data_IF_832686598535
#
_entry.id   IF_832686598535
#
_cell.length_a   1.000
_cell.length_b   1.000
_cell.length_c   1.000
_cell.angle_alpha   90.00
_cell.angle_beta   90.00
_cell.angle_gamma   90.00
#
_symmetry.space_group_name_H-M   'P 1'
#
loop_
_entity.id
_entity.type
_entity.pdbx_description
1 polymer ?
#
# COMPACT_ATOMS: atom_id res chain seq x y z
N UNK A 1 3.74 -31.15 -9.70
CA UNK A 1 4.90 -30.92 -9.18
C UNK A 1 5.45 -29.69 -9.74
N UNK A 2 5.23 -30.06 -11.34
CA UNK A 2 6.08 -28.56 -12.27
C UNK A 2 5.17 -27.37 -12.02
N UNK A 3 3.92 -27.00 -11.73
CA UNK A 3 2.72 -26.20 -11.28
C UNK A 3 3.56 -25.00 -10.09
N UNK A 4 4.02 -26.62 -8.24
CA UNK A 4 4.39 -25.84 -7.54
C UNK A 4 5.58 -25.30 -7.27
N UNK A 5 6.78 -26.53 -8.13
CA UNK A 5 8.32 -25.33 -8.45
C UNK A 5 8.25 -24.19 -9.22
N UNK A 6 7.17 -23.80 -9.83
CA UNK A 6 7.27 -22.48 -10.92
C UNK A 6 6.38 -21.46 -10.28
N UNK A 7 5.63 -21.67 -9.55
CA UNK A 7 5.01 -20.90 -8.33
C UNK A 7 5.58 -20.33 -7.44
N UNK A 8 6.74 -20.87 -7.24
CA UNK A 8 7.66 -21.25 -6.09
C UNK A 8 9.01 -20.43 -6.11
N UNK A 9 9.79 -20.45 -7.49
CA UNK A 9 10.73 -19.59 -8.39
C UNK A 9 10.25 -18.09 -8.33
N UNK A 10 8.64 -18.21 -8.99
CA UNK A 10 8.30 -16.81 -9.35
C UNK A 10 7.86 -15.67 -7.94
N UNK A 11 7.45 -16.81 -6.55
CA UNK A 11 7.43 -15.33 -5.85
C UNK A 11 8.96 -15.13 -4.88
N UNK A 12 9.64 -16.78 -5.39
CA UNK A 12 10.83 -15.98 -4.74
C UNK A 12 12.16 -14.79 -5.27
N UNK A 13 11.42 -14.83 -6.40
CA UNK A 13 12.24 -13.75 -7.35
C UNK A 13 11.35 -12.40 -6.81
N UNK A 14 9.86 -12.44 -6.32
CA UNK A 14 9.30 -11.52 -5.70
C UNK A 14 10.21 -10.97 -4.12
N UNK A 15 10.60 -12.23 -3.48
CA UNK A 15 11.34 -11.57 -2.15
C UNK A 15 12.82 -11.58 -2.62
N UNK A 16 13.21 -11.07 -3.78
CA UNK A 16 14.72 -10.10 -3.96
C UNK A 16 14.60 -9.00 -4.75
N UNK A 17 13.31 -8.70 -4.94
CA UNK A 17 12.84 -7.08 -5.24
C UNK A 17 13.77 -6.37 -3.76
N UNK A 18 14.00 -5.47 -3.93
CA UNK A 18 13.98 -4.64 -3.11
C UNK A 18 12.46 -3.77 -3.98
N UNK A 19 11.50 -3.70 -2.76
CA UNK A 19 10.33 -2.87 -3.41
C UNK A 19 10.46 -1.21 -2.77
N UNK A 20 10.62 -0.50 -3.34
CA UNK A 20 11.13 1.04 -2.74
C UNK A 20 9.38 1.68 -2.11
N UNK A 21 9.89 1.80 -0.62
CA UNK A 21 8.46 1.98 -0.04
C UNK A 21 7.44 1.31 0.78
N UNK A 22 7.99 0.04 0.16
CA UNK A 22 6.80 -0.84 0.49
C UNK A 22 7.08 -1.67 2.38
N UNK A 23 6.42 -0.47 2.90
CA UNK A 23 5.90 -1.49 4.88
C UNK A 23 4.71 -1.33 4.93
N UNK A 24 4.57 -2.67 4.74
CA UNK A 24 2.88 -3.52 5.02
C UNK A 24 2.64 -3.37 6.53
N UNK A 25 3.62 -2.94 7.51
CA UNK A 25 2.78 -3.41 8.94
C UNK A 25 2.22 -2.24 9.23
N UNK A 26 2.52 -0.86 8.65
CA UNK A 26 1.52 0.56 8.96
C UNK A 26 0.61 0.15 7.74
N UNK A 27 1.06 0.03 7.08
CA UNK A 27 -0.69 -0.15 6.26
C UNK A 27 -1.70 -1.28 6.61
N UNK A 28 -1.27 -2.15 7.25
CA UNK A 28 -1.78 -3.01 7.90
C UNK A 28 -2.70 -2.90 8.95
N UNK A 29 -1.61 -1.97 9.84
CA UNK A 29 -2.56 -1.67 11.40
C UNK A 29 -3.59 -0.46 10.94
N UNK A 30 -3.33 0.16 9.86
CA UNK A 30 -4.38 1.61 9.97
C UNK A 30 -5.57 0.56 9.04
N UNK A 31 -5.40 -0.02 8.63
CA UNK A 31 -6.58 -1.38 7.89
C UNK A 31 -7.15 -1.92 8.98
N UNK A 32 -6.65 -2.54 9.63
CA UNK A 32 -6.97 -3.18 10.77
C UNK A 32 -7.91 -2.28 11.99
N UNK A 33 -7.52 -0.97 12.06
CA UNK A 33 -8.03 -0.14 13.27
C UNK A 33 -9.38 0.81 12.48
N UNK A 34 -9.28 1.28 11.03
CA UNK A 34 -10.49 1.24 10.24
C UNK A 34 -11.88 0.20 10.12
N UNK A 35 -10.76 -1.06 9.92
CA UNK A 35 -12.00 -1.98 10.09
C UNK A 35 -12.40 -1.91 11.74
N UNK A 36 -11.77 -2.27 12.49
CA UNK A 36 -12.56 -1.73 14.36
C UNK A 36 -13.33 -0.86 14.34
N UNK A 37 -13.27 0.52 13.56
CA UNK A 37 -14.31 1.81 13.78
C UNK A 37 -15.40 1.45 13.26
N UNK A 38 -15.66 0.89 12.66
CA UNK A 38 -16.44 0.55 11.76
C UNK A 38 -17.42 -0.80 11.94
N UNK A 39 -16.80 -1.41 12.75
CA UNK A 39 -17.08 -2.58 12.67
C UNK A 39 -17.15 -3.60 12.15
N UNK A 40 -15.99 -4.34 11.44
CA UNK A 40 -15.48 -5.07 10.46
C UNK A 40 -15.35 -6.57 11.43
N UNK A 41 -15.91 -7.63 11.30
CA UNK A 41 -15.38 -8.57 11.82
C UNK A 41 -13.72 -9.11 11.42
N UNK A 42 -12.84 -9.66 12.12
CA UNK A 42 -11.65 -10.05 12.07
C UNK A 42 -11.06 -10.78 10.56
N UNK A 43 -12.05 -11.34 10.09
CA UNK A 43 -11.99 -12.04 8.90
C UNK A 43 -11.95 -10.84 7.65
N UNK A 44 -13.46 -9.64 7.76
CA UNK A 44 -13.38 -8.89 6.96
C UNK A 44 -12.12 -7.66 6.84
N UNK A 45 -11.53 -7.39 8.05
CA UNK A 45 -10.81 -6.57 8.00
C UNK A 45 -9.22 -7.15 7.48
N UNK A 46 -9.03 -8.66 7.56
CA UNK A 46 -7.88 -8.79 6.62
C UNK A 46 -8.20 -8.88 5.00
N UNK A 47 -9.33 -8.92 5.11
CA UNK A 47 -9.44 -9.26 3.07
C UNK A 47 -9.28 -7.82 2.22
N UNK A 48 -9.54 -6.84 3.83
CA UNK A 48 -9.34 -5.52 3.08
C UNK A 48 -7.86 -5.36 3.13
N UNK A 49 -7.07 -5.85 4.35
CA UNK A 49 -6.01 -6.11 4.66
C UNK A 49 -5.07 -5.69 3.19
N UNK A 50 -5.56 -7.39 2.86
CA UNK A 50 -4.80 -8.25 1.49
C UNK A 50 -5.88 -6.97 0.34
N UNK A 51 -6.51 -6.15 0.04
CA UNK A 51 -7.17 -5.50 -0.52
C UNK A 51 -6.00 -4.35 -0.82
N UNK A 52 -5.65 -3.49 0.46
CA UNK A 52 -4.64 -2.80 0.67
C UNK A 52 -3.02 -3.14 0.19
N UNK A 53 -2.82 -4.48 0.11
CA UNK A 53 -1.43 -4.76 0.05
C UNK A 53 -1.54 -4.67 -2.08
N UNK A 54 -3.01 -5.05 -2.33
CA UNK A 54 -3.08 -4.91 -3.75
C UNK A 54 -2.12 -4.27 -4.84
N UNK A 55 -1.99 -2.80 -4.23
CA UNK A 55 -1.17 -1.85 -5.68
C UNK A 55 -0.03 -2.27 -5.06
N UNK A 56 0.85 -3.09 -4.25
CA UNK A 56 2.11 -3.16 -4.16
C UNK A 56 2.65 -4.21 -4.68
N UNK A 57 1.73 -5.29 -4.29
CA UNK A 57 1.55 -6.40 -5.41
C UNK A 57 1.83 -6.75 -6.55
N UNK A 58 0.65 -5.89 -7.17
CA UNK A 58 0.92 -5.80 -8.66
C UNK A 58 1.56 -4.71 -9.46
N UNK A 59 1.81 -3.82 -8.77
CA UNK A 59 3.08 -2.90 -9.41
C UNK A 59 4.29 -3.05 -8.72
N UNK A 60 4.85 -2.81 -8.11
CA UNK A 60 6.41 -2.77 -7.64
C UNK A 60 6.78 -4.08 -7.73
N UNK A 61 6.34 -4.69 -7.17
CA UNK A 61 6.20 -7.00 -6.84
C UNK A 61 6.36 -7.31 -8.01
N UNK A 62 5.49 -6.57 -8.79
CA UNK A 62 5.33 -7.39 -10.35
C UNK A 62 5.66 -6.96 -11.19
N UNK A 63 6.45 -5.82 -11.26
CA UNK A 63 7.35 -5.10 -11.65
C UNK A 63 8.76 -5.90 -11.73
N UNK A 64 9.35 -5.68 -10.47
CA UNK A 64 10.61 -7.01 -10.01
C UNK A 64 10.20 -8.35 -10.68
N UNK A 65 9.71 -8.54 -10.16
CA UNK A 65 9.07 -9.92 -10.90
C UNK A 65 9.03 -10.24 -12.29
N UNK A 66 8.36 -9.50 -13.38
CA UNK A 66 8.74 -9.47 -14.56
C UNK A 66 10.22 -9.65 -15.42
N UNK A 67 11.24 -8.04 -14.16
CA UNK A 67 12.20 -7.71 -15.11
C UNK A 67 13.87 -8.62 -14.09
N UNK A 68 13.44 -9.75 -13.01
CA UNK A 68 14.09 -10.84 -12.88
C UNK A 68 14.15 -11.84 -13.16
N UNK A 69 12.58 -12.59 -13.39
CA UNK A 69 12.29 -14.07 -13.68
C UNK A 69 12.70 -14.33 -15.29
N UNK A 70 12.67 -15.74 -15.40
CA UNK A 70 12.64 -16.30 -16.48
C UNK A 70 11.76 -17.15 -17.12
N UNK A 71 11.47 -17.53 -17.82
CA UNK A 71 11.14 -18.97 -18.15
C UNK A 71 9.84 -19.26 -18.07
N UNK A 72 9.57 -20.41 -17.00
CA UNK A 72 7.89 -20.85 -16.60
C UNK A 72 7.79 -20.59 -15.14
N UNK A 73 8.62 -19.47 -14.57
CA UNK A 73 8.97 -18.86 -13.16
C UNK A 73 7.94 -17.35 -13.64
N UNK A 74 8.29 -16.98 -14.53
CA UNK A 74 7.67 -16.03 -15.30
C UNK A 74 6.27 -16.08 -15.67
N UNK A 75 6.28 -17.52 -16.31
CA UNK A 75 4.53 -17.91 -16.90
C UNK A 75 3.80 -17.96 -15.49
N UNK A 76 4.21 -18.36 -14.54
CA UNK A 76 3.19 -18.31 -13.57
C UNK A 76 3.05 -17.12 -12.62
N UNK A 77 3.80 -16.13 -12.64
CA UNK A 77 3.77 -15.03 -12.16
C UNK A 77 2.44 -13.83 -13.57
N UNK A 78 2.84 -14.16 -14.51
CA UNK A 78 2.05 -13.84 -15.52
C UNK A 78 0.41 -14.64 -15.47
N UNK A 79 0.20 -15.81 -14.95
CA UNK A 79 -1.13 -16.12 -14.47
C UNK A 79 -2.09 -15.45 -13.44
N UNK A 80 -1.75 -14.71 -13.04
CA UNK A 80 -2.67 -13.69 -12.15
C UNK A 80 -2.49 -12.22 -12.46
N UNK A 81 -2.51 -12.39 -13.42
CA UNK A 81 -2.34 -10.36 -13.82
C UNK A 81 -1.26 -9.79 -14.05
N UNK A 82 0.01 -10.30 -13.34
CA UNK A 82 1.18 -9.52 -13.12
C UNK A 82 1.57 -9.17 -14.52
N UNK A 83 1.08 -9.65 -15.53
CA UNK A 83 1.94 -9.37 -17.29
C UNK A 83 0.78 -8.24 -17.50
N UNK A 84 -0.64 -8.01 -16.68
CA UNK A 84 -1.61 -6.93 -17.76
C UNK A 84 -0.34 -5.64 -17.42
N UNK A 85 -0.32 -5.32 -18.28
CA UNK A 85 0.30 -3.70 -17.94
C UNK A 85 -0.78 -2.42 -17.63
N UNK A 86 -2.20 -3.24 -17.66
CA UNK A 86 -3.03 -2.01 -17.61
C UNK A 86 -3.04 -2.26 -16.26
N UNK A 87 -3.31 -3.19 -15.55
CA UNK A 87 -3.52 -3.91 -13.93
C UNK A 87 -2.28 -3.01 -13.10
N UNK A 88 -0.85 -3.50 -13.55
CA UNK A 88 0.78 -2.60 -13.55
C UNK A 88 0.40 -0.84 -13.21
N UNK A 89 -0.28 -0.09 -14.88
CA UNK A 89 -0.25 0.94 -14.98
C UNK A 89 -1.15 1.60 -14.16
N UNK A 90 -2.06 0.73 -13.85
CA UNK A 90 -3.47 1.14 -12.54
C UNK A 90 -2.72 1.10 -10.47
N UNK A 91 -1.93 0.42 -10.77
CA UNK A 91 -1.70 0.41 -9.53
C UNK A 91 -0.22 1.22 -9.30
N UNK A 92 0.43 1.66 -10.01
CA UNK A 92 1.53 2.72 -9.85
C UNK A 92 0.59 4.04 -9.39
N UNK A 93 -0.66 4.23 -10.63
CA UNK A 93 -1.37 5.42 -9.71
C UNK A 93 -1.99 6.11 -8.46
N UNK A 94 -2.01 3.99 -7.32
CA UNK A 94 -2.62 4.47 -6.52
C UNK A 94 -0.99 4.61 -5.48
N UNK A 95 -0.15 4.52 -5.81
CA UNK A 95 0.90 5.24 -4.84
C UNK A 95 0.81 6.57 -4.28
N UNK A 96 -0.30 7.09 -5.06
CA UNK A 96 0.12 8.71 -4.85
C UNK A 96 1.20 9.61 -5.25
N UNK A 97 2.45 8.87 -5.49
CA UNK A 97 3.25 9.21 -5.89
C UNK A 97 3.68 10.69 -7.06
N UNK A 98 4.41 11.71 -7.25
CA UNK A 98 4.42 12.57 -8.03
C UNK A 98 5.30 11.99 -9.79
N UNK A 99 4.23 11.23 -10.20
CA UNK A 99 4.64 10.30 -11.20
C UNK A 99 5.48 11.16 -12.38
N UNK A 100 6.21 11.38 -12.70
CA UNK A 100 7.53 12.17 -13.41
C UNK A 100 7.59 13.45 -13.27
N UNK A 101 7.37 14.30 -11.90
CA UNK A 101 6.59 15.56 -11.51
C UNK A 101 5.13 15.97 -12.04
N UNK A 102 4.48 15.08 -12.79
CA UNK A 102 3.54 15.32 -13.22
C UNK A 102 2.49 16.01 -12.25
N UNK A 103 2.69 16.51 -10.89
CA UNK A 103 1.83 17.31 -9.55
C UNK A 103 2.43 18.38 -9.63
N UNK A 104 2.25 19.42 -9.93
CA UNK A 104 2.50 20.51 -9.72
C UNK A 104 1.63 22.14 -9.20
N UNK A 105 0.63 21.75 -8.62
CA UNK A 105 -0.23 22.33 -7.82
C UNK A 105 -1.38 21.41 -6.41
N UNK A 106 -1.85 21.98 -5.54
CA UNK A 106 -2.63 20.93 -4.56
C UNK A 106 -4.07 20.88 -5.14
N UNK A 107 -4.55 21.56 -6.61
CA UNK A 107 -5.16 20.97 -7.68
C UNK A 107 -5.33 20.05 -8.10
N UNK A 108 -4.43 19.35 -8.35
CA UNK A 108 -3.82 18.30 -8.62
C UNK A 108 -4.14 16.91 -7.93
N UNK A 109 -3.77 16.88 -6.51
CA UNK A 109 -4.06 16.26 -5.32
C UNK A 109 -5.80 16.24 -5.12
N UNK A 110 -6.52 17.58 -5.22
CA UNK A 110 -7.59 17.31 -4.97
C UNK A 110 -8.24 16.65 -6.16
N UNK A 111 -8.03 16.42 -7.24
CA UNK A 111 -8.54 15.94 -8.63
C UNK A 111 -8.29 14.49 -8.28
N UNK A 112 -6.57 14.08 -7.86
CA UNK A 112 -7.12 12.67 -7.33
C UNK A 112 -7.82 12.27 -6.68
N UNK A 113 -7.89 13.00 -5.21
CA UNK A 113 -8.63 12.83 -4.05
C UNK A 113 -10.09 12.85 -4.75
N UNK A 114 -11.02 13.73 -5.43
CA UNK A 114 -11.85 13.74 -5.44
C UNK A 114 -12.53 12.15 -6.32
N UNK A 115 -11.55 12.41 -7.82
CA UNK A 115 -11.53 11.05 -8.77
C UNK A 115 -11.30 9.83 -8.05
N UNK A 116 -10.71 9.55 -7.21
CA UNK A 116 -10.31 7.96 -6.17
C UNK A 116 -11.62 8.08 -5.85
N UNK A 117 -12.21 9.12 -4.76
CA UNK A 117 -13.56 8.76 -4.16
C UNK A 117 -14.77 8.35 -5.40
N UNK A 118 -14.69 9.12 -6.20
CA UNK A 118 -16.27 9.06 -6.87
C UNK A 118 -15.70 7.40 -7.59
N UNK A 119 -14.31 7.41 -8.33
CA UNK A 119 -14.65 5.88 -8.51
C UNK A 119 -14.14 4.69 -7.34
N UNK A 120 -14.19 4.70 -6.40
CA UNK A 120 -14.61 3.96 -5.53
C UNK A 120 -15.88 4.02 -5.06
N UNK A 121 -16.97 4.72 -4.77
CA UNK A 121 -17.87 4.80 -4.82
C UNK A 121 -19.43 4.00 -5.54
N UNK A 122 -18.84 4.55 -7.00
CA UNK A 122 -19.40 3.93 -8.40
C UNK A 122 -19.20 2.48 -8.01
N UNK A 123 -17.62 2.43 -7.83
CA UNK A 123 -17.67 0.59 -8.10
C UNK A 123 -18.09 -0.17 -6.98
N UNK A 124 -18.15 0.44 -5.80
CA UNK A 124 -18.77 -0.53 -4.64
C UNK A 124 -20.55 -0.49 -4.94
N UNK A 125 -21.05 0.93 -5.18
CA UNK A 125 -22.40 0.56 -5.07
C UNK A 125 -22.94 -0.30 -6.95
N UNK A 126 -21.92 -0.83 -7.78
CA UNK A 126 -21.90 -1.48 -9.01
C UNK A 126 -22.17 -3.05 -8.40
N UNK A 127 -21.96 -2.81 -7.55
CA UNK A 127 -21.41 -4.81 -7.00
C UNK A 127 -22.70 -5.31 -6.93
N UNK A 128 -23.57 -4.45 -6.59
CA UNK A 128 -25.11 -4.86 -5.94
C UNK A 128 -25.85 -5.36 -7.68
N UNK A 129 -25.72 -4.31 -8.80
CA UNK A 129 -25.69 -5.19 -9.36
C UNK A 129 -25.32 -6.42 -10.48
N UNK A 130 -23.77 -6.54 -10.04
CA UNK A 130 -23.41 -7.66 -10.27
C UNK A 130 -23.48 -8.91 -10.07
N UNK A 131 -23.98 -9.69 -11.38
CA UNK A 131 -24.36 -11.43 -11.40
C UNK A 131 -22.91 -12.22 -10.85
N UNK A 132 -22.59 -12.06 -9.68
CA UNK A 132 -21.72 -12.57 -8.74
C UNK A 132 -22.57 -13.71 -7.92
N UNK A 133 -22.01 -14.33 -7.24
CA UNK A 133 -22.49 -14.84 -5.39
C UNK A 133 -21.95 -13.61 -4.18
N UNK A 134 -23.25 -14.76 -3.45
CA UNK A 134 -22.71 -13.15 -2.07
C UNK A 134 -21.57 -13.19 -1.89
N UNK A 135 -20.59 -14.53 -1.95
CA UNK A 135 -19.28 -14.58 -1.47
C UNK A 135 -18.48 -13.83 -2.18
N UNK A 136 -18.51 -13.64 -3.41
CA UNK A 136 -17.86 -13.45 -4.55
C UNK A 136 -17.91 -11.24 -4.25
N UNK A 137 -19.18 -11.08 -4.18
CA UNK A 137 -19.56 -9.30 -3.84
C UNK A 137 -18.65 -9.21 -2.58
N UNK A 138 -19.01 -9.76 -1.70
CA UNK A 138 -18.32 -9.45 -0.42
C UNK A 138 -16.52 -9.11 -0.20
N UNK A 139 -16.21 -10.38 -0.84
CA UNK A 139 -14.67 -9.93 -1.47
C UNK A 139 -14.38 -9.00 -2.25
N UNK A 140 -15.06 -8.45 -3.15
CA UNK A 140 -14.79 -7.62 -4.14
C UNK A 140 -14.90 -5.88 -3.78
N UNK A 141 -15.85 -6.11 -2.77
CA UNK A 141 -16.34 -4.82 -1.39
C UNK A 141 -15.02 -4.71 -0.42
N UNK A 142 -14.79 -5.63 -0.15
CA UNK A 142 -13.70 -5.28 1.12
C UNK A 142 -12.35 -5.33 0.59
N UNK A 143 -11.69 -6.04 -1.01
CA UNK A 143 -10.94 -5.37 -1.98
C UNK A 143 -10.41 -4.46 -2.32
N UNK A 144 -11.79 -3.86 -2.88
CA UNK A 144 -11.89 -2.45 -3.28
C UNK A 144 -11.51 -1.52 -2.23
N UNK A 145 -12.32 -1.25 -0.98
CA UNK A 145 -12.21 -0.47 0.23
C UNK A 145 -10.97 -0.54 0.47
N UNK A 146 -9.82 -1.88 0.62
CA UNK A 146 -8.33 -2.18 0.84
C UNK A 146 -7.50 -1.25 0.11
N UNK A 147 -8.08 -1.17 -1.45
CA UNK A 147 -6.97 -0.98 -2.40
C UNK A 147 -7.43 0.78 -2.61
N UNK A 148 -8.25 1.21 -2.60
CA UNK A 148 -8.38 2.83 -2.30
C UNK A 148 -7.78 3.19 -0.98
N UNK A 149 -7.87 2.44 0.18
CA UNK A 149 -6.77 2.87 1.73
C UNK A 149 -5.69 2.82 1.45
N UNK A 150 -5.04 1.94 0.48
CA UNK A 150 -3.62 1.82 0.35
C UNK A 150 -3.50 3.75 -0.07
N UNK A 151 -3.93 4.18 -1.43
CA UNK A 151 -3.95 5.10 -1.92
C UNK A 151 -3.44 6.32 -0.67
N UNK A 152 -5.11 6.49 0.15
CA UNK A 152 -4.92 7.43 1.11
C UNK A 152 -4.19 7.33 2.04
N UNK A 153 -3.70 6.30 2.49
CA UNK A 153 -2.25 5.95 3.14
C UNK A 153 -1.24 6.40 2.63
N UNK A 154 -0.82 6.38 1.45
CA UNK A 154 0.37 6.42 0.67
C UNK A 154 0.37 7.74 0.11
N UNK A 155 -0.64 8.42 0.37
CA UNK A 155 -0.71 10.25 0.28
C UNK A 155 0.35 10.38 1.48
N UNK A 156 0.15 10.48 2.55
CA UNK A 156 0.15 10.87 4.18
C UNK A 156 2.02 9.98 4.54
N UNK A 157 2.17 9.01 3.65
CA UNK A 157 3.38 8.41 3.76
C UNK A 157 4.60 8.77 3.19
N UNK A 158 3.86 9.39 1.99
CA UNK A 158 4.36 9.94 0.50
C UNK A 158 4.72 11.16 0.18
N UNK A 159 3.97 12.24 0.96
CA UNK A 159 4.42 13.60 0.85
C UNK A 159 4.63 14.50 2.22
N UNK A 160 5.01 15.94 1.82
CA UNK A 160 4.79 16.75 2.72
C UNK A 160 3.47 17.06 3.48
N UNK A 161 2.67 16.78 3.63
CA UNK A 161 1.47 17.02 4.49
C UNK A 161 1.47 16.94 6.15
N UNK A 162 2.49 16.32 6.54
CA UNK A 162 3.05 16.27 7.95
C UNK A 162 4.23 17.02 8.11
N UNK A 163 4.74 17.74 6.95
CA UNK A 163 6.15 18.91 7.22
C UNK A 163 5.40 20.51 7.51
N UNK A 164 3.72 20.53 7.10
CA UNK A 164 3.31 21.75 7.04
C UNK A 164 2.75 21.99 8.46
N UNK A 165 3.06 23.14 9.13
CA UNK A 165 2.68 23.82 10.24
C UNK A 165 1.07 24.17 10.29
N UNK A 166 0.38 23.16 10.23
CA UNK A 166 -1.01 23.65 10.09
C UNK A 166 -1.43 24.46 11.58
N UNK A 167 -0.79 24.62 12.60
CA UNK A 167 -0.96 25.74 14.03
C UNK A 167 -1.04 27.47 13.39
N UNK A 168 -0.04 27.77 12.23
CA UNK A 168 -0.40 28.75 11.61
C UNK A 168 -1.62 28.80 10.55
N UNK A 169 -2.24 27.89 10.73
CA UNK A 169 -3.79 28.03 10.21
C UNK A 169 -4.70 27.85 10.74
N UNK A 170 -5.97 28.31 10.41
CA UNK A 170 -7.07 28.40 11.25
C UNK A 170 -7.79 26.46 11.40
N UNK A 171 -7.46 25.85 10.23
CA UNK A 171 -7.08 24.47 10.54
C UNK A 171 -6.16 23.59 11.30
N UNK A 172 -5.83 23.29 12.86
CA UNK A 172 -5.16 23.27 13.40
C UNK A 172 -4.46 21.67 13.43
N UNK A 173 -3.81 21.54 14.07
CA UNK A 173 -2.88 20.14 14.16
C UNK A 173 -3.93 19.25 15.58
N UNK A 174 -4.48 18.03 15.59
CA UNK A 174 -5.18 17.56 16.41
C UNK A 174 -5.00 16.41 17.35
N UNK A 175 -5.42 16.91 18.66
CA UNK A 175 -4.50 15.82 19.60
C UNK A 175 -5.55 14.85 19.65
N UNK A 176 -5.17 13.30 19.74
CA UNK A 176 -6.32 12.61 19.62
C UNK A 176 -6.49 12.29 21.38
N UNK A 177 -7.71 11.57 21.85
CA UNK A 177 -8.22 11.08 22.74
C UNK A 177 -7.44 10.36 23.73
N UNK A 178 -5.86 10.16 23.01
CA UNK A 178 -4.99 9.18 23.72
C UNK A 178 -3.55 10.28 24.51
N UNK A 179 -3.99 11.52 23.99
CA UNK A 179 -3.47 12.66 23.96
C UNK A 179 -1.98 12.73 22.67
N UNK A 180 -2.47 12.19 21.35
CA UNK A 180 -1.18 12.10 20.72
C UNK A 180 -1.80 12.97 19.54
N UNK A 181 -0.17 13.59 18.83
CA UNK A 181 -0.75 14.58 17.79
C UNK A 181 -0.74 13.89 16.53
N UNK A 182 -1.58 14.62 15.57
CA UNK A 182 -1.99 14.12 14.11
C UNK A 182 -2.46 15.10 13.54
N UNK A 183 -1.83 15.47 12.24
CA UNK A 183 -1.97 16.27 11.13
C UNK A 183 -3.50 16.65 10.88
N UNK A 184 -4.34 17.78 10.32
CA UNK A 184 -6.12 17.60 9.74
C UNK A 184 -5.28 16.48 8.59
N UNK A 185 -6.82 15.94 7.70
CA UNK A 185 -6.85 15.31 6.92
C UNK A 185 -7.13 16.21 5.87
N UNK A 186 -6.36 15.60 4.54
CA UNK A 186 -7.07 16.36 3.31
C UNK A 186 -8.61 17.22 3.03
N UNK A 187 -9.60 16.23 3.48
CA UNK A 187 -10.96 16.34 3.36
C UNK A 187 -11.23 17.43 4.57
N UNK A 188 -10.44 17.34 5.90
CA UNK A 188 -10.90 18.07 7.02
C UNK A 188 -10.51 19.58 6.44
N UNK A 189 -9.19 19.77 6.01
CA UNK A 189 -8.59 20.73 5.67
C UNK A 189 -9.53 21.65 4.02
N UNK A 190 -9.68 20.72 3.71
CA UNK A 190 -10.35 21.05 2.20
C UNK A 190 -11.74 21.66 2.13
N UNK A 191 -12.61 20.86 3.08
CA UNK A 191 -14.20 21.23 3.65
C UNK A 191 -13.91 22.44 4.28
N UNK A 192 -12.65 23.22 4.88
CA UNK A 192 -12.79 24.58 5.42
C UNK A 192 -11.96 25.78 4.38
N UNK A 193 -11.76 25.24 3.82
CA UNK A 193 -10.61 26.23 2.35
C UNK A 193 -10.87 25.92 1.04
N UNK A 194 -12.00 25.21 0.53
CA UNK A 194 -12.42 24.81 -0.83
C UNK A 194 -11.31 24.52 -2.06
N UNK A 195 -10.63 25.73 -2.27
CA UNK A 195 -9.77 26.25 -3.24
C UNK A 195 -8.73 25.87 -2.96
N UNK A 196 -7.91 24.76 -3.37
CA UNK A 196 -6.27 24.05 -2.72
C UNK A 196 -5.80 25.03 -3.47
N UNK A 197 -5.81 26.24 -4.29
CA UNK A 197 -4.67 26.27 -5.08
C UNK A 197 -4.63 27.64 -4.85
N UNK A 198 -5.52 27.87 -3.17
CA UNK A 198 -5.25 29.01 -2.49
C UNK A 198 -4.78 28.87 -1.51
N UNK A 199 -4.49 27.71 -0.95
CA UNK A 199 -3.99 27.15 0.62
C UNK A 199 -2.66 28.07 0.59
N UNK A 200 -2.41 28.78 1.85
CA UNK A 200 -0.85 29.11 2.48
C UNK A 200 0.16 28.70 2.26
N UNK A 201 -0.02 26.92 1.76
CA UNK A 201 1.51 26.12 1.47
C UNK A 201 1.15 25.31 0.21
N UNK A 202 2.11 24.95 -0.38
CA UNK A 202 1.68 23.85 -1.44
C UNK A 202 2.40 22.52 -1.29
N UNK A 203 1.66 21.31 -1.35
CA UNK A 203 2.01 19.84 -1.18
C UNK A 203 2.81 19.47 -2.11
N UNK A 204 3.83 18.55 -1.80
CA UNK A 204 4.60 18.16 -2.46
C UNK A 204 5.11 16.42 -1.88
N UNK A 205 4.80 15.65 -3.10
CA UNK A 205 4.93 14.53 -2.93
C UNK A 205 6.10 13.54 -3.49
N UNK A 206 6.70 12.22 -2.97
CA UNK A 206 7.98 11.49 -3.84
C UNK A 206 7.58 11.92 -5.51
N UNK A 207 8.86 12.09 -6.03
CA UNK A 207 8.72 12.12 -7.45
C UNK A 207 9.30 10.63 -7.72
N UNK A 208 8.40 9.52 -8.50
CA UNK A 208 8.74 8.37 -9.17
C UNK A 208 8.55 8.37 -10.86
N UNK A 209 9.50 7.19 -11.39
CA UNK A 209 10.48 7.43 -10.38
C UNK A 209 11.56 8.14 -10.23
N UNK A 210 12.27 7.77 -9.62
CA UNK A 210 13.14 8.79 -8.70
C UNK A 210 14.22 9.79 -9.74
N UNK A 211 14.59 10.83 -9.61
CA UNK A 211 15.02 12.00 -10.51
C UNK A 211 16.79 12.41 -9.42
N UNK A 212 17.65 12.42 -10.75
CA UNK A 212 18.67 12.49 -9.62
C UNK A 212 19.27 14.04 -9.41
N UNK A 213 19.34 14.17 -8.04
CA UNK A 213 19.68 15.75 -7.70
C UNK A 213 18.48 16.54 -7.22
N UNK A 214 17.01 15.81 -7.00
CA UNK A 214 15.71 16.07 -6.31
C UNK A 214 15.64 15.81 -5.17
N UNK A 215 15.42 16.76 -4.08
CA UNK A 215 14.94 17.00 -2.95
C UNK A 215 13.87 16.07 -2.50
N UNK A 216 12.91 15.77 -3.43
CA UNK A 216 11.90 15.41 -3.00
C UNK A 216 11.42 13.54 -3.35
N UNK A 217 12.79 13.08 -4.04
CA UNK A 217 12.05 11.45 -4.62
C UNK A 217 11.38 10.92 -3.46
N UNK A 218 10.70 9.78 -4.46
CA UNK A 218 10.31 8.41 -3.23
C UNK A 218 10.58 8.70 -2.17
N UNK A 219 12.01 8.17 -1.95
CA UNK A 219 12.61 7.50 -0.95
C UNK A 219 12.84 8.74 -0.03
N UNK A 220 12.65 10.21 0.07
CA UNK A 220 12.88 11.40 0.43
C UNK A 220 11.63 11.90 1.41
N UNK A 221 10.68 11.43 0.19
CA UNK A 221 9.63 11.70 1.22
C UNK A 221 8.83 10.35 2.24
N UNK A 222 9.48 9.61 1.84
CA UNK A 222 9.24 7.94 2.55
C UNK A 222 8.79 7.93 3.92
N UNK A 223 7.22 7.96 4.52
CA UNK A 223 7.36 7.55 6.07
C UNK A 223 7.14 6.34 6.46
N UNK A 224 6.91 5.18 5.39
CA UNK A 224 6.44 4.26 5.85
C UNK A 224 7.18 3.19 6.76
N UNK A 225 8.98 4.31 7.49
CA UNK A 225 10.09 2.88 8.21
C UNK A 225 9.68 3.68 9.80
N UNK A 226 9.87 3.44 10.90
CA UNK A 226 10.03 4.15 11.92
C UNK A 226 11.43 4.57 12.07
N UNK A 227 12.40 4.07 11.55
CA UNK A 227 13.75 4.89 11.43
C UNK A 227 14.04 5.84 10.48
N UNK A 228 13.11 5.81 9.19
CA UNK A 228 13.61 6.59 8.08
C UNK A 228 14.62 5.77 7.19
N UNK A 229 14.62 4.44 7.20
CA UNK A 229 16.08 3.86 7.07
C UNK A 229 15.37 3.06 5.77
N UNK A 230 16.13 3.67 4.26
CA UNK A 230 15.86 3.02 3.02
C UNK A 230 16.83 2.47 2.79
N UNK A 231 17.33 1.51 2.00
CA UNK A 231 18.42 1.23 0.53
C UNK A 231 17.94 2.26 -0.22
N UNK A 232 19.13 2.62 -0.80
CA UNK A 232 19.06 3.57 -1.71
C UNK A 232 18.61 2.79 -3.13
N UNK A 233 17.32 2.75 -3.20
CA UNK A 233 17.03 1.90 -4.32
C UNK A 233 17.29 2.21 -6.11
N UNK A 234 18.65 3.04 -6.04
CA UNK A 234 18.86 3.34 -7.69
C UNK A 234 19.85 2.10 -7.57
N UNK A 235 20.41 1.67 -6.64
CA UNK A 235 21.39 0.22 -6.93
C UNK A 235 21.79 -0.50 -5.82
N UNK A 236 21.32 -1.55 -6.10
CA UNK A 236 21.12 -3.58 -5.63
C UNK A 236 23.18 -3.38 -4.98
N UNK A 237 22.93 -3.20 -3.72
CA UNK A 237 24.02 -3.21 -2.99
C UNK A 237 24.82 -2.26 -2.05
N UNK A 238 23.91 -1.03 -2.35
CA UNK A 238 24.57 -0.22 -1.76
C UNK A 238 23.93 0.03 0.06
N UNK A 239 24.52 0.92 0.64
CA UNK A 239 24.31 0.75 2.40
C UNK A 239 22.86 1.30 2.43
N UNK A 240 22.16 0.58 3.73
CA UNK A 240 20.75 1.54 3.73
C UNK A 240 21.33 2.87 4.45
N UNK A 241 20.83 4.21 4.06
CA UNK A 241 20.81 5.31 4.32
C UNK A 241 19.62 6.25 5.08
N UNK A 242 19.75 6.62 6.25
CA UNK A 242 18.77 7.16 7.13
C UNK A 242 18.28 8.43 6.28
N UNK A 243 17.51 8.95 6.40
CA UNK A 243 16.29 9.61 5.22
C UNK A 243 16.33 10.82 6.48
N UNK A 244 16.68 10.79 7.57
CA UNK A 244 15.99 11.80 8.31
C UNK A 244 16.36 13.38 8.05
N UNK A 245 17.00 13.80 7.05
CA UNK A 245 18.11 14.79 7.07
C UNK A 245 16.51 15.28 5.72
N UNK A 246 15.54 14.96 5.46
CA UNK A 246 14.67 15.15 4.89
C UNK A 246 13.69 15.61 5.16
N UNK A 247 13.31 15.28 6.46
CA UNK A 247 12.15 14.81 7.78
C UNK A 247 12.09 15.75 8.66
N UNK A 248 12.85 16.82 8.07
CA UNK A 248 13.25 17.60 9.46
C UNK A 248 12.78 19.11 9.89
N UNK A 249 11.26 19.07 9.01
CA UNK A 249 10.31 20.22 9.40
C UNK A 249 8.76 19.72 9.47
N UNK A 250 8.06 20.40 9.99
CA UNK A 250 6.39 20.60 10.69
C UNK A 250 6.62 20.07 12.03
N UNK A 251 5.85 19.83 12.83
CA UNK A 251 5.62 19.97 14.80
C UNK A 251 6.47 18.96 15.41
N UNK A 252 6.59 18.00 14.66
CA UNK A 252 7.43 16.45 15.14
C UNK A 252 9.04 16.10 14.09
N UNK A 253 9.74 17.25 13.82
CA UNK A 253 10.71 17.05 12.96
C UNK A 253 11.89 15.77 13.38
N UNK A 254 12.13 15.00 12.15
CA UNK A 254 13.28 14.08 12.24
C UNK A 254 14.62 14.45 12.42
N UNK A 255 15.44 14.18 13.61
CA UNK A 255 16.68 14.39 13.61
C UNK A 255 17.63 13.66 13.63
N UNK A 256 17.28 12.04 13.40
CA UNK A 256 18.06 11.18 13.27
C UNK A 256 18.64 10.67 14.34
N UNK A 257 17.71 10.93 15.34
CA UNK A 257 17.86 9.94 16.57
C UNK A 257 16.59 9.15 16.52
N UNK A 258 16.44 7.42 16.94
CA UNK A 258 15.71 6.95 17.53
C UNK A 258 14.34 7.60 17.87
N UNK A 259 14.19 8.20 18.82
CA UNK A 259 12.96 9.34 19.47
C UNK A 259 12.35 9.86 18.45
N UNK A 260 13.57 11.25 17.66
CA UNK A 260 12.64 12.31 17.08
C UNK A 260 12.07 11.40 15.72
N UNK A 261 12.97 10.18 15.38
CA UNK A 261 12.61 9.52 13.86
C UNK A 261 11.45 8.89 14.16
N UNK A 262 10.92 8.21 15.35
CA UNK A 262 9.91 7.52 15.32
C UNK A 262 8.67 8.44 15.56
N UNK A 263 8.41 9.54 16.64
CA UNK A 263 7.88 10.48 16.53
C UNK A 263 7.23 10.99 15.42
N UNK A 264 7.84 11.61 14.44
CA UNK A 264 7.91 11.98 13.26
C UNK A 264 7.15 10.71 12.35
N UNK A 265 7.40 9.59 12.30
CA UNK A 265 6.93 8.41 11.93
C UNK A 265 5.66 8.50 12.19
N UNK A 266 5.26 8.36 13.94
CA UNK A 266 4.25 8.15 14.22
C UNK A 266 3.12 9.35 14.16
N UNK A 267 3.51 10.69 13.34
CA UNK A 267 2.57 11.53 13.05
C UNK A 267 2.47 11.27 12.11
N UNK A 268 3.17 10.84 11.16
CA UNK A 268 2.22 10.25 9.64
C UNK A 268 1.75 8.85 9.64
N UNK A 269 1.79 8.18 10.42
CA UNK A 269 0.84 6.90 10.86
C UNK A 269 -0.64 7.40 11.20
N UNK A 270 -0.75 8.22 12.33
CA UNK A 270 -1.87 8.73 13.03
C UNK A 270 -2.57 9.71 12.28
N UNK A 271 -2.14 10.09 11.27
CA UNK A 271 -2.58 11.09 10.64
C UNK A 271 -3.34 10.23 8.74
N UNK A 272 -2.66 9.22 8.36
CA UNK A 272 -3.20 8.80 7.48
C UNK A 272 -3.94 7.79 8.20
N UNK A 273 -4.39 6.91 9.39
CA UNK A 273 -5.50 6.40 10.05
C UNK A 273 -6.44 6.85 9.93
N UNK A 274 -6.45 8.29 10.52
CA UNK A 274 -7.40 9.06 10.44
C UNK A 274 -8.06 9.64 9.32
N UNK A 275 -7.27 9.74 8.17
CA UNK A 275 -7.55 9.77 6.77
C UNK A 275 -8.29 8.77 6.38
N UNK A 276 -8.20 7.78 6.93
CA UNK A 276 -8.42 6.20 6.21
C UNK A 276 -9.73 5.95 7.17
N UNK A 277 -10.11 6.44 8.33
CA UNK A 277 -11.21 6.69 8.70
C UNK A 277 -12.39 7.40 8.28
N UNK A 278 -12.03 8.78 7.63
CA UNK A 278 -12.38 10.20 7.10
C UNK A 278 -12.85 9.49 5.85
N UNK A 279 -11.99 8.62 4.91
CA UNK A 279 -12.35 8.15 3.69
C UNK A 279 -13.58 7.17 3.91
N UNK A 280 -13.41 6.12 4.56
CA UNK A 280 -14.65 5.06 4.26
C UNK A 280 -16.14 6.11 4.97
N UNK A 281 -15.81 7.16 6.32
CA UNK A 281 -17.06 8.04 5.77
C UNK A 281 -17.64 8.05 4.60
N UNK A 282 -16.88 9.66 4.10
CA UNK A 282 -16.56 9.98 2.37
C UNK A 282 -17.38 8.94 1.60
N UNK A 283 -16.70 6.95 1.79
CA UNK A 283 -17.45 6.78 0.74
C UNK A 283 -18.79 5.99 1.15
N UNK A 284 -19.05 6.26 2.11
CA UNK A 284 -20.39 5.85 3.05
C UNK A 284 -21.58 6.71 2.69
N UNK A 285 -20.95 7.94 2.30
CA UNK A 285 -21.74 9.25 1.63
C UNK A 285 -22.71 8.58 0.44
N UNK A 286 -22.20 7.73 -0.47
CA UNK A 286 -23.10 7.33 -1.47
C UNK A 286 -23.94 5.84 -0.78
N UNK A 287 -24.90 5.86 -0.93
CA UNK A 287 -26.14 5.14 -0.13
C UNK A 287 -25.69 3.20 -0.50
N UNK A 288 -25.48 3.44 -2.18
CA UNK A 288 -25.29 2.02 -2.63
C UNK A 288 -23.73 1.39 -2.39
N UNK A 289 -23.16 2.12 -2.22
CA UNK A 289 -21.43 1.74 -1.67
C UNK A 289 -21.64 1.43 -0.17
N UNK A 290 -22.52 2.09 0.50
CA UNK A 290 -22.45 2.01 1.91
C UNK A 290 -23.14 0.71 2.42
N UNK A 291 -24.58 0.25 1.71
CA UNK A 291 -25.13 -1.33 1.43
C UNK A 291 -24.25 -2.07 1.07
N UNK A 292 -23.03 -2.02 0.17
CA UNK A 292 -22.23 -3.21 -0.39
C UNK A 292 -21.13 -3.30 0.77
N UNK A 293 -20.75 -2.37 1.28
CA UNK A 293 -19.39 -2.32 2.75
C UNK A 293 -20.39 -2.54 4.18
N UNK A 294 -21.59 -2.49 4.29
CA UNK A 294 -22.79 -3.03 5.19
C UNK A 294 -22.72 -4.39 4.95
N UNK A 295 -22.98 -4.57 4.10
CA UNK A 295 -23.29 -6.21 3.89
C UNK A 295 -21.68 -7.59 3.84
N UNK A 296 -21.20 -6.75 3.83
CA UNK A 296 -19.05 -7.58 3.83
C UNK A 296 -18.65 -7.22 5.55
N UNK A 297 -19.29 -6.56 6.57
CA UNK A 297 -18.58 -5.65 7.82
C UNK A 297 -18.79 -7.19 8.64
N UNK A 298 -19.42 -7.62 8.91
CA UNK A 298 -20.34 -9.01 9.65
C UNK A 298 -19.73 -10.33 9.16
N UNK A 299 -18.90 -10.15 7.71
CA UNK A 299 -18.69 -11.52 7.45
C UNK A 299 -17.45 -12.12 7.92
N UNK A 300 -17.94 -13.25 8.79
CA UNK A 300 -16.93 -14.68 9.87
C UNK A 300 -16.83 -15.91 8.57
N UNK A 301 -15.66 -15.62 7.97
CA UNK A 301 -15.34 -16.82 7.65
C UNK A 301 -15.22 -18.07 7.50
N UNK A 302 -14.56 -18.12 9.35
CA UNK A 302 -14.46 -19.58 9.78
C UNK A 302 -16.16 -20.24 9.80
N UNK A 303 -16.95 -19.54 10.18
CA UNK A 303 -17.96 -19.80 10.65
C UNK A 303 -19.21 -20.44 8.81
N UNK A 304 -19.12 -19.32 7.83
CA UNK A 304 -19.89 -19.42 6.61
C UNK A 304 -18.64 -20.05 6.14
N UNK A 305 -17.48 -19.87 5.96
CA UNK A 305 -16.61 -20.90 4.37
C UNK A 305 -15.34 -20.86 4.99
N UNK A 306 -15.08 -22.20 6.01
CA UNK A 306 -14.23 -22.54 6.85
C UNK A 306 -12.47 -22.93 5.77
N UNK A 307 -12.96 -23.16 4.58
CA UNK A 307 -12.08 -22.85 3.07
C UNK A 307 -11.42 -21.59 2.95
N UNK A 308 -12.43 -20.72 2.43
CA UNK A 308 -11.65 -19.44 2.34
C UNK A 308 -11.27 -18.82 3.48
N UNK A 309 -11.73 -19.04 4.67
CA UNK A 309 -10.78 -18.62 5.90
C UNK A 309 -9.47 -19.18 5.97
N UNK A 310 -8.90 -20.40 5.41
CA UNK A 310 -7.76 -20.86 5.31
C UNK A 310 -6.82 -20.30 4.18
N UNK A 311 -7.94 -20.19 3.25
CA UNK A 311 -7.56 -19.26 2.17
C UNK A 311 -6.39 -17.98 2.39
N UNK A 312 -7.71 -17.05 3.00
CA UNK A 312 -7.36 -15.64 3.93
C UNK A 312 -6.00 -15.97 5.12
N UNK A 313 -6.02 -16.63 5.87
CA UNK A 313 -4.94 -16.73 6.26
C UNK A 313 -3.44 -17.10 5.55
N UNK A 314 -3.03 -17.96 4.77
CA UNK A 314 -2.68 -17.83 3.84
C UNK A 314 -2.07 -16.67 2.74
N UNK A 315 -2.92 -16.39 2.51
CA UNK A 315 -2.57 -14.41 1.97
C UNK A 315 -2.12 -13.42 2.96
N UNK A 316 -2.66 -13.60 4.02
CA UNK A 316 -1.96 -12.91 5.13
C UNK A 316 -0.49 -13.17 6.07
N UNK A 317 -0.09 -14.54 5.44
CA UNK A 317 0.81 -14.69 5.61
C UNK A 317 1.78 -14.46 5.04
N UNK A 318 1.06 -14.67 3.50
CA UNK A 318 2.28 -14.45 2.68
C UNK A 318 2.74 -13.24 2.22
N UNK A 319 1.72 -12.39 2.21
CA UNK A 319 1.92 -10.42 2.57
C UNK A 319 3.25 -10.48 3.88
N UNK A 320 3.08 -10.81 4.59
CA UNK A 320 4.28 -11.08 5.79
C UNK A 320 5.25 -11.48 5.20
N UNK A 321 5.25 -12.87 4.61
CA UNK A 321 6.77 -13.05 4.38
C UNK A 321 7.45 -12.39 3.03
N UNK A 322 6.20 -11.58 2.02
CA UNK A 322 7.00 -10.85 0.77
C UNK A 322 7.51 -9.38 1.71
N UNK A 323 7.08 -9.14 2.59
CA UNK A 323 7.82 -7.62 3.45
C UNK A 323 8.58 -8.34 4.06
N UNK A 324 8.92 -9.38 4.98
CA UNK A 324 9.85 -9.98 5.66
C UNK A 324 11.19 -10.20 4.91
N UNK A 325 11.24 -10.77 3.72
CA UNK A 325 12.11 -10.86 2.68
C UNK A 325 12.60 -9.63 2.15
N UNK A 326 11.63 -8.79 1.90
CA UNK A 326 11.91 -7.13 1.50
C UNK A 326 12.84 -6.36 2.18
N UNK A 327 12.81 -6.43 3.70
CA UNK A 327 13.57 -5.91 3.92
C UNK A 327 12.84 -4.66 4.76
N UNK A 328 11.73 -4.60 4.75
CA UNK A 328 10.79 -3.49 4.96
C UNK A 328 9.69 -3.85 5.49
N UNK A 329 9.98 -3.52 7.14
CA UNK A 329 9.48 -3.66 8.32
C UNK A 329 10.02 -2.88 9.08
N UNK A 330 8.99 -1.86 9.89
CA UNK A 330 9.59 -1.03 10.81
C UNK A 330 10.93 -1.11 11.56
N UNK A 331 12.15 -0.78 10.88
CA UNK A 331 13.14 -0.78 10.88
C UNK A 331 13.67 -2.51 10.84
N UNK A 332 14.90 -2.23 11.37
CA UNK A 332 15.39 -3.71 12.05
C UNK A 332 14.94 -4.12 12.99
N UNK A 333 14.14 -3.77 13.82
CA UNK A 333 13.67 -4.43 14.87
C UNK A 333 11.89 -3.89 14.95
N UNK A 334 11.10 -5.43 14.77
CA UNK A 334 9.45 -5.00 15.07
C UNK A 334 8.89 -5.45 16.39
N UNK A 335 7.82 -4.73 16.55
CA UNK A 335 7.61 -4.82 18.59
C UNK A 335 7.08 -6.45 17.88
N UNK A 336 6.99 -6.78 18.98
CA UNK A 336 6.47 -8.54 19.38
C UNK A 336 6.28 -9.70 18.29
N UNK A 337 5.80 -10.82 17.98
CA UNK A 337 5.76 -11.95 17.68
C UNK A 337 5.72 -11.70 16.58
N UNK A 338 5.71 -10.37 15.48
CA UNK A 338 6.01 -10.26 14.05
C UNK A 338 7.44 -10.09 14.16
N UNK A 339 7.89 -9.16 15.30
CA UNK A 339 9.38 -9.36 14.65
C UNK A 339 10.35 -10.81 15.39
N UNK A 340 9.53 -11.54 15.73
CA UNK A 340 10.02 -12.66 16.07
C UNK A 340 10.22 -13.76 14.70
N UNK A 341 9.24 -13.31 14.18
CA UNK A 341 8.51 -14.03 12.74
C UNK A 341 9.57 -13.94 11.76
N UNK A 342 9.82 -12.41 11.59
CA UNK A 342 10.87 -11.87 10.47
C UNK A 342 11.94 -11.70 10.78
N UNK A 343 12.42 -11.72 11.88
CA UNK A 343 13.97 -12.39 12.58
C UNK A 343 14.17 -14.11 12.23
N UNK A 344 13.62 -14.09 12.49
CA UNK A 344 13.43 -16.06 11.74
C UNK A 344 13.85 -16.04 10.19
N UNK A 345 13.06 -15.20 9.89
CA UNK A 345 12.97 -15.11 8.52
C UNK A 345 14.39 -14.88 7.70
N UNK A 346 14.55 -13.78 8.52
CA UNK A 346 15.97 -12.93 8.16
C UNK A 346 17.27 -13.80 8.92
N UNK A 347 17.26 -14.27 10.32
CA UNK A 347 18.66 -14.83 10.33
C UNK A 347 18.84 -16.70 10.02
N UNK A 348 17.80 -16.77 9.57
CA UNK A 348 17.26 -18.43 8.17
C UNK A 348 18.05 -17.48 7.19
N UNK A 349 18.29 -16.69 6.59
CA UNK A 349 19.02 -15.99 5.33
C UNK A 349 20.21 -15.83 6.14
N UNK A 350 20.67 -15.63 7.03
CA UNK A 350 22.18 -14.75 7.93
C UNK A 350 22.94 -16.36 8.01
N UNK A 351 22.23 -17.35 8.53
CA UNK A 351 22.66 -18.72 9.38
C UNK A 351 22.96 -19.79 8.09
N UNK A 352 21.73 -20.15 7.20
CA UNK A 352 22.73 -20.21 5.96
C UNK A 352 23.66 -20.29 4.93
N UNK A 353 24.39 -18.80 5.51
CA UNK A 353 25.33 -17.64 4.49
C UNK A 353 26.79 -18.67 5.29
N UNK A 354 27.30 -19.95 4.73
CA UNK A 354 28.58 -20.49 4.89
C UNK A 354 29.10 -20.26 3.84
N UNK A 355 30.07 -19.06 4.47
CA UNK A 355 30.88 -18.96 3.63
C UNK A 355 31.02 -18.86 1.58
N UNK A 356 29.86 -18.82 0.81
CA UNK A 356 29.96 -19.01 -0.21
C UNK A 356 29.71 -17.35 -1.26
N UNK A 357 30.22 -17.78 -2.31
CA UNK A 357 30.10 -16.21 -3.49
C UNK A 357 28.73 -16.02 -3.53
N UNK A 358 28.40 -14.27 -3.55
CA UNK A 358 27.29 -13.94 -3.64
C UNK A 358 26.22 -13.88 -4.75
N UNK A 359 26.89 -14.74 -5.90
CA UNK A 359 26.16 -15.14 -7.26
C UNK A 359 25.06 -16.73 -7.06
N UNK A 360 25.68 -17.62 -6.59
CA UNK A 360 24.89 -18.99 -6.09
C UNK A 360 24.10 -18.92 -5.18
N UNK A 361 24.40 -17.43 -4.21
CA UNK A 361 23.27 -17.51 -2.78
C UNK A 361 22.12 -17.46 -3.49
N UNK A 362 21.74 -15.93 -4.15
CA UNK A 362 20.40 -15.88 -4.71
C UNK A 362 19.51 -17.24 -5.02
N UNK A 363 19.90 -18.27 -5.83
CA UNK A 363 19.13 -19.58 -6.08
C UNK A 363 18.95 -20.16 -4.93
N UNK A 364 19.45 -20.43 -3.83
CA UNK A 364 19.29 -21.08 -2.99
C UNK A 364 18.35 -20.43 -1.65
N UNK A 365 18.69 -18.98 -1.61
CA UNK A 365 17.69 -18.45 -0.61
C UNK A 365 16.09 -18.50 -1.54
N UNK A 366 16.28 -18.57 -3.39
CA UNK A 366 14.69 -18.89 -3.59
C UNK A 366 14.15 -20.34 -2.79
N UNK A 367 15.07 -21.51 -2.95
CA UNK A 367 14.72 -22.72 -2.88
C UNK A 367 13.81 -22.55 -1.52
N UNK A 368 14.69 -21.98 -0.17
CA UNK A 368 14.22 -22.74 1.04
C UNK A 368 12.69 -21.59 1.58
N UNK A 369 12.39 -20.56 1.07
CA UNK A 369 11.48 -19.94 1.63
C UNK A 369 10.19 -20.32 0.11
N UNK A 370 10.73 -20.69 -0.66
CA UNK A 370 9.81 -21.44 -1.55
C UNK A 370 9.32 -22.69 -1.20
N UNK A 371 10.33 -24.17 -0.99
CA UNK A 371 9.70 -25.38 -0.67
C UNK A 371 8.49 -25.37 0.22
N UNK A 372 8.51 -24.77 1.57
CA UNK A 372 7.77 -24.50 2.66
C UNK A 372 6.63 -24.28 2.90
N UNK A 373 6.58 -22.73 2.50
CA UNK A 373 5.23 -22.12 3.22
C UNK A 373 4.72 -21.69 1.91
N UNK A 374 5.58 -21.27 0.61
CA UNK A 374 4.74 -21.01 -0.25
C UNK A 374 3.65 -21.24 -1.43
N UNK A 375 4.13 -22.79 -1.94
CA UNK A 375 3.52 -23.47 -2.96
C UNK A 375 2.44 -23.84 -2.29
N UNK A 376 1.97 -23.90 -0.83
CA UNK A 376 0.32 -23.70 -0.26
C UNK A 376 -0.28 -21.80 -0.14
N UNK A 377 0.48 -21.29 0.03
CA UNK A 377 0.31 -19.90 0.20
C UNK A 377 -0.35 -19.58 -0.88
N UNK A 378 0.52 -19.86 -2.04
CA UNK A 378 -0.21 -18.95 -3.44
C UNK A 378 -1.34 -20.37 -4.03
N UNK A 379 -1.53 -21.82 -4.01
CA UNK A 379 -2.75 -22.66 -4.06
C UNK A 379 -3.71 -22.22 -3.47
N UNK A 380 -3.88 -21.54 -2.13
CA UNK A 380 -4.89 -20.76 -1.32
C UNK A 380 -5.09 -19.41 -1.30
N UNK A 381 -4.34 -18.51 -2.12
CA UNK A 381 -4.68 -17.13 -2.34
C UNK A 381 -5.72 -17.04 -3.58
N UNK A 382 -6.02 -17.89 -4.22
CA UNK A 382 -6.57 -17.74 -5.50
C UNK A 382 -7.98 -16.79 -5.34
N UNK A 383 -9.13 -17.00 -4.77
CA UNK A 383 -10.06 -16.16 -4.88
C UNK A 383 -9.56 -14.22 -4.72
N UNK A 384 -8.93 -14.48 -3.96
CA UNK A 384 -8.30 -13.18 -3.57
C UNK A 384 -8.19 -12.19 -4.02
N UNK A 385 -6.70 -13.37 -4.92
CA UNK A 385 -5.93 -12.59 -6.37
C UNK A 385 -6.65 -12.53 -7.15
N UNK A 386 -7.73 -13.75 -7.44
CA UNK A 386 -8.52 -13.66 -8.80
C UNK A 386 -9.16 -12.58 -9.31
N UNK A 387 -10.21 -12.30 -8.32
CA UNK A 387 -11.14 -11.03 -8.00
C UNK A 387 -10.15 -9.73 -8.81
N UNK A 388 -9.05 -9.35 -8.30
CA UNK A 388 -8.36 -8.31 -8.71
C UNK A 388 -8.39 -8.62 -10.06
N UNK A 389 -7.80 -9.91 -10.61
CA UNK A 389 -7.79 -9.76 -12.35
C UNK A 389 -9.13 -9.66 -13.04
N UNK A 390 -9.97 -10.89 -12.49
CA UNK A 390 -11.14 -10.98 -13.02
C UNK A 390 -12.15 -9.72 -13.28
N UNK A 391 -12.01 -8.71 -12.07
CA UNK A 391 -12.56 -7.69 -11.94
C UNK A 391 -12.11 -6.30 -12.69
N UNK A 392 -11.16 -6.19 -12.53
CA UNK A 392 -9.78 -5.11 -13.30
C UNK A 392 -10.17 -3.83 -11.67
N UNK A 393 -9.87 -4.39 -10.97
CA UNK A 393 -10.50 -3.68 -9.63
C UNK A 393 -9.14 -2.54 -9.83
N UNK A 394 -7.93 -2.90 -9.60
CA UNK A 394 -7.06 -1.26 -9.86
C UNK A 394 -7.00 -0.39 -11.35
N UNK A 395 -7.57 -0.99 -12.19
CA UNK A 395 -7.56 0.04 -13.45
C UNK A 395 -9.10 0.47 -13.50
N UNK A 396 -9.87 0.23 -12.60
CA UNK A 396 -11.38 0.89 -12.35
C UNK A 396 -11.06 1.79 -11.46
N UNK A 397 -10.11 2.09 -10.00
CA UNK A 397 -10.05 2.70 -9.30
C UNK A 397 -9.18 3.97 -10.20
N UNK A 398 -8.51 3.75 -10.82
CA UNK A 398 -7.68 4.48 -11.20
C UNK A 398 -8.09 5.23 -12.76
N UNK A 399 -9.08 4.58 -13.25
CA UNK A 399 -9.91 5.04 -14.70
C UNK A 399 -9.58 6.70 -15.34
N UNK A 400 -9.89 7.30 -13.94
CA UNK A 400 -10.03 8.67 -14.19
C UNK A 400 -9.04 9.62 -13.72
N UNK A 401 -7.92 8.77 -14.08
CA UNK A 401 -6.75 9.45 -12.43
C UNK A 401 -5.62 9.56 -13.30
N UNK A 402 -5.38 8.21 -14.25
CA UNK A 402 -4.39 8.38 -15.46
C UNK A 402 -4.47 7.75 -16.28
N UNK A 403 -3.60 7.31 -17.32
CA UNK A 403 -3.95 6.00 -18.96
C UNK A 403 -2.61 5.29 -18.48
N UNK A 404 -2.56 4.33 -19.25
CA UNK A 404 -1.78 3.43 -19.65
C UNK A 404 -0.46 3.87 -19.79
N UNK A 405 -0.49 5.23 -19.82
CA UNK A 405 0.80 6.31 -20.96
C UNK A 405 1.69 6.35 -19.19
N UNK A 406 1.24 6.08 -17.89
CA UNK A 406 2.25 6.01 -16.83
C UNK A 406 2.28 7.41 -16.66
N UNK A 407 1.40 8.37 -16.47
CA UNK A 407 1.27 10.00 -16.60
C UNK A 407 -0.06 10.07 -15.98
N UNK A 408 -0.18 11.08 -14.97
CA UNK A 408 -1.63 11.73 -14.65
C UNK A 408 -2.19 12.64 -15.64
N UNK A 409 -3.51 11.93 -15.64
CA UNK A 409 -4.77 12.88 -17.07
C UNK A 409 -5.24 13.78 -16.26
N UNK A 410 -4.91 15.26 -16.00
CA UNK A 410 -5.79 16.01 -15.11
C UNK A 410 -6.65 16.56 -16.35
N UNK A 411 -7.87 16.24 -16.62
CA UNK A 411 -9.09 16.64 -17.67
C UNK A 411 -9.75 17.94 -16.51
N UNK A 412 -9.16 19.04 -16.57
CA UNK A 412 -9.95 20.21 -16.37
C UNK A 412 -11.13 20.50 -16.70
N UNK A 413 -12.20 19.50 -15.86
CA UNK A 413 -13.38 20.29 -16.25
C UNK A 413 -13.46 22.25 -16.04
N UNK A 414 -13.47 22.46 -17.01
CA UNK A 414 -13.99 23.64 -17.08
C UNK A 414 -15.59 23.66 -16.60
N UNK A 415 -15.87 24.00 -15.77
CA UNK A 415 -16.96 24.57 -15.42
C UNK A 415 -17.54 25.02 -16.85
N UNK A 416 -19.28 24.41 -16.88
CA UNK A 416 -20.36 25.29 -17.15
C UNK A 416 -20.40 26.59 -17.26
N UNK A 417 -20.04 27.70 -18.35
CA UNK A 417 -20.41 29.16 -18.51
C UNK A 417 -21.71 29.57 -17.64
#
# INVERSE_FOLDING_TARGET
MARKLSALVALAAWLVSPAAGFDTYWHSECSQAVGREFGFTDDAWRIMQLGNFSPDLFGPVSEYASRNLKGKELEVVNQYGAKNPQVRGAAIFLHFDNLNGDFQSNSNFDFLFTNLLESTQQLLASYHGLKADDRTRKVLTLITLGASLHAIQDFYSHSDWIHNDFDKTDVKMVKTSSGDLRAPTWFEFRDKHNDPDKWTFQVKSGIYPPVGGALNTHTHMNHDNSRLLYTEYETPGQPLKLQAEYHNAGPLPAHGDEGSDQAHQQLAVRTALAAGIEWVRKVEENPDAKKAIESAKGWNLKIHDPHLAKELQAGVITEMVLSCAAGKWDGDAPPGERGTFCRSVLERKLNSIGSTTGSDLKSEIIGLAANLAMPVALKFTGMFWDVHGQYHILERLAESVGSDSGRYGFTKTIPPK
#
